data_IF_210257481453
#
_entry.id   IF_210257481453
#
_cell.length_a   1.000
_cell.length_b   1.000
_cell.length_c   1.000
_cell.angle_alpha   90.00
_cell.angle_beta   90.00
_cell.angle_gamma   90.00
#
_symmetry.space_group_name_H-M   'P 1'
#
loop_
_entity.id
_entity.type
_entity.pdbx_description
1 polymer ?
2 polymer ?
3 non-polymer ?
4 non-polymer ?
5 non-polymer ?
6 water ?
#
# COMPACT_ATOMS: atom_id res chain seq x y z
N UNK A 4 -2.88 8.04 12.91
CA UNK A 4 -4.12 8.45 12.18
C UNK A 4 -4.91 7.22 11.74
N UNK A 5 -6.17 7.14 12.15
CA UNK A 5 -7.02 6.01 11.80
C UNK A 5 -7.92 6.30 10.61
N UNK A 6 -8.15 5.26 9.80
CA UNK A 6 -8.99 5.38 8.61
C UNK A 6 -10.07 4.30 8.58
N UNK A 7 -11.31 4.73 8.39
CA UNK A 7 -12.45 3.81 8.32
C UNK A 7 -13.10 3.94 6.95
N UNK A 8 -13.13 2.83 6.21
CA UNK A 8 -13.69 2.81 4.86
C UNK A 8 -15.09 2.19 4.81
N UNK A 9 -15.91 2.69 3.89
CA UNK A 9 -17.27 2.20 3.73
C UNK A 9 -17.75 2.37 2.28
N UNK A 10 -18.47 1.37 1.74
CA UNK A 10 -18.85 0.11 2.38
C UNK A 10 -17.70 -0.87 2.37
N UNK A 11 -17.87 -2.02 3.02
CA UNK A 11 -16.82 -3.02 3.05
C UNK A 11 -16.88 -3.85 1.77
N UNK A 12 -18.05 -3.88 1.14
CA UNK A 12 -18.24 -4.63 -0.10
C UNK A 12 -19.51 -4.17 -0.80
N UNK A 13 -19.57 -4.34 -2.12
CA UNK A 13 -20.74 -3.97 -2.89
C UNK A 13 -20.76 -4.69 -4.23
N UNK A 14 -21.95 -4.85 -4.79
CA UNK A 14 -22.12 -5.52 -6.07
C UNK A 14 -22.82 -4.55 -7.03
N UNK A 15 -22.24 -4.33 -8.19
CA UNK A 15 -22.81 -3.39 -9.16
C UNK A 15 -22.74 -3.92 -10.58
N UNK A 16 -23.66 -3.43 -11.42
CA UNK A 16 -23.71 -3.84 -12.81
C UNK A 16 -22.83 -2.94 -13.67
N UNK A 17 -22.45 -3.45 -14.84
CA UNK A 17 -21.61 -2.69 -15.77
C UNK A 17 -22.31 -1.43 -16.25
N UNK A 18 -21.52 -0.38 -16.49
CA UNK A 18 -22.06 0.88 -16.98
C UNK A 18 -22.48 1.86 -15.91
N UNK A 19 -22.68 1.38 -14.69
CA UNK A 19 -23.11 2.26 -13.62
C UNK A 19 -21.95 2.94 -12.89
N UNK A 20 -22.29 3.77 -11.91
CA UNK A 20 -21.29 4.48 -11.13
C UNK A 20 -21.35 4.02 -9.67
N UNK A 21 -20.19 3.80 -9.07
CA UNK A 21 -20.16 3.41 -7.66
C UNK A 21 -19.32 4.41 -6.91
N UNK A 22 -19.64 4.63 -5.64
CA UNK A 22 -18.93 5.57 -4.80
C UNK A 22 -18.60 4.92 -3.47
N UNK A 23 -17.35 5.10 -3.03
CA UNK A 23 -16.86 4.56 -1.78
C UNK A 23 -16.43 5.75 -0.92
N UNK A 24 -16.52 5.60 0.40
CA UNK A 24 -16.12 6.69 1.29
C UNK A 24 -15.06 6.25 2.30
N UNK A 25 -14.40 7.23 2.90
CA UNK A 25 -13.35 6.97 3.87
C UNK A 25 -13.45 8.09 4.89
N UNK A 26 -13.30 7.76 6.17
CA UNK A 26 -13.37 8.75 7.24
C UNK A 26 -12.12 8.63 8.11
N UNK A 27 -11.44 9.75 8.32
CA UNK A 27 -10.24 9.77 9.14
C UNK A 27 -10.66 10.19 10.56
N UNK A 28 -9.80 9.93 11.54
CA UNK A 28 -10.11 10.30 12.91
C UNK A 28 -9.63 11.71 13.22
N UNK A 29 -9.13 12.40 12.20
CA UNK A 29 -8.66 13.77 12.33
C UNK A 29 -8.51 14.38 10.94
N UNK A 30 -8.38 15.71 10.88
CA UNK A 30 -8.22 16.42 9.62
C UNK A 30 -6.91 15.98 8.96
N UNK A 31 -6.99 15.38 7.78
CA UNK A 31 -5.76 14.96 7.09
C UNK A 31 -5.37 15.88 5.95
N UNK A 32 -5.94 17.08 5.95
CA UNK A 32 -5.61 18.11 4.96
C UNK A 32 -5.62 17.69 3.49
N UNK A 33 -6.63 16.91 3.11
CA UNK A 33 -6.78 16.42 1.74
C UNK A 33 -5.66 15.50 1.26
N UNK A 34 -4.80 15.09 2.17
CA UNK A 34 -3.69 14.19 1.82
C UNK A 34 -4.17 12.74 1.87
N UNK A 35 -5.02 12.40 0.91
CA UNK A 35 -5.57 11.05 0.80
C UNK A 35 -5.38 10.57 -0.64
N UNK A 36 -5.17 9.27 -0.78
CA UNK A 36 -4.99 8.67 -2.10
C UNK A 36 -5.87 7.43 -2.17
N UNK A 37 -6.14 6.96 -3.37
CA UNK A 37 -6.95 5.77 -3.54
C UNK A 37 -6.22 4.76 -4.40
N UNK A 38 -6.24 3.50 -3.95
CA UNK A 38 -5.59 2.41 -4.65
C UNK A 38 -6.54 1.32 -5.08
N UNK A 39 -6.22 0.68 -6.19
CA UNK A 39 -6.99 -0.44 -6.71
C UNK A 39 -6.09 -1.67 -6.57
N UNK A 40 -6.62 -2.75 -6.01
CA UNK A 40 -5.83 -3.96 -5.86
C UNK A 40 -6.58 -5.13 -6.49
N UNK A 41 -6.21 -5.46 -7.71
CA UNK A 41 -6.85 -6.56 -8.42
C UNK A 41 -6.10 -7.84 -8.10
N UNK A 42 -6.82 -8.94 -7.85
CA UNK A 42 -6.16 -10.20 -7.53
C UNK A 42 -5.19 -10.60 -8.64
N UNK A 43 -3.95 -10.89 -8.26
CA UNK A 43 -2.95 -11.27 -9.24
C UNK A 43 -2.09 -10.10 -9.67
N UNK A 44 -2.46 -8.90 -9.26
CA UNK A 44 -1.73 -7.69 -9.61
C UNK A 44 -1.29 -6.97 -8.33
N UNK A 45 -0.30 -6.10 -8.46
CA UNK A 45 0.15 -5.36 -7.30
C UNK A 45 -0.78 -4.17 -7.14
N UNK A 46 -0.81 -3.51 -5.97
CA UNK A 46 -1.68 -2.35 -5.78
C UNK A 46 -1.36 -1.27 -6.80
N UNK A 47 -2.38 -0.52 -7.22
CA UNK A 47 -2.17 0.53 -8.21
C UNK A 47 -2.76 1.87 -7.76
N UNK A 48 -1.92 2.89 -7.73
CA UNK A 48 -2.35 4.24 -7.34
C UNK A 48 -3.23 4.83 -8.43
N UNK A 49 -4.38 5.38 -8.03
CA UNK A 49 -5.30 5.97 -9.00
C UNK A 49 -5.47 7.47 -8.82
N UNK A 50 -5.67 7.86 -7.56
CA UNK A 50 -5.92 9.24 -7.20
C UNK A 50 -5.10 9.65 -5.97
N UNK A 51 -4.64 10.91 -5.95
CA UNK A 51 -3.93 11.41 -4.78
C UNK A 51 -4.35 12.86 -4.55
N UNK A 52 -3.95 13.39 -3.39
CA UNK A 52 -4.35 14.72 -2.96
C UNK A 52 -5.85 14.91 -3.20
N UNK A 53 -6.60 13.92 -2.76
CA UNK A 53 -8.05 13.89 -2.84
C UNK A 53 -8.74 13.79 -4.20
N UNK A 54 -8.35 14.64 -5.15
CA UNK A 54 -8.99 14.63 -6.46
C UNK A 54 -8.06 14.60 -7.67
N UNK A 55 -6.76 14.54 -7.43
CA UNK A 55 -5.82 14.51 -8.54
C UNK A 55 -5.66 13.12 -9.14
N UNK A 56 -5.93 13.04 -10.44
CA UNK A 56 -5.83 11.78 -11.18
C UNK A 56 -4.38 11.49 -11.53
N UNK A 57 -3.89 10.32 -11.14
CA UNK A 57 -2.53 9.91 -11.42
C UNK A 57 -2.34 9.83 -12.94
N UNK A 58 -1.19 10.29 -13.41
CA UNK A 58 -0.91 10.27 -14.84
C UNK A 58 -1.06 8.86 -15.41
N UNK A 59 -1.80 8.75 -16.51
CA UNK A 59 -2.00 7.46 -17.13
C UNK A 59 -3.23 6.69 -16.67
N UNK A 60 -3.89 7.19 -15.63
CA UNK A 60 -5.08 6.53 -15.11
C UNK A 60 -6.35 7.08 -15.76
N UNK A 61 -7.29 6.19 -16.05
CA UNK A 61 -8.55 6.58 -16.69
C UNK A 61 -9.32 7.67 -15.94
N UNK A 62 -9.92 8.58 -16.69
CA UNK A 62 -10.69 9.66 -16.09
C UNK A 62 -12.02 9.18 -15.51
N UNK A 63 -12.29 7.88 -15.60
CA UNK A 63 -13.52 7.32 -15.03
C UNK A 63 -13.39 7.31 -13.52
N UNK A 64 -12.16 7.45 -13.02
CA UNK A 64 -11.91 7.46 -11.59
C UNK A 64 -11.85 8.91 -11.10
N UNK A 65 -12.45 9.18 -9.95
CA UNK A 65 -12.43 10.53 -9.39
C UNK A 65 -12.53 10.49 -7.87
N UNK A 66 -12.26 11.63 -7.25
CA UNK A 66 -12.32 11.72 -5.80
C UNK A 66 -12.69 13.12 -5.35
N UNK A 67 -13.21 13.24 -4.13
CA UNK A 67 -13.59 14.52 -3.57
C UNK A 67 -13.54 14.42 -2.05
N UNK A 68 -13.69 15.56 -1.38
CA UNK A 68 -13.67 15.54 0.08
C UNK A 68 -12.79 16.58 0.72
N UNK A 69 -12.86 16.65 2.05
CA UNK A 69 -12.07 17.59 2.82
C UNK A 69 -12.18 17.26 4.30
N UNK A 70 -11.25 17.78 5.10
CA UNK A 70 -11.28 17.51 6.52
C UNK A 70 -11.08 16.04 6.84
N UNK A 71 -12.12 15.41 7.39
CA UNK A 71 -12.05 13.99 7.75
C UNK A 71 -12.82 13.09 6.80
N UNK A 72 -13.63 13.68 5.93
CA UNK A 72 -14.47 12.90 5.02
C UNK A 72 -14.14 12.97 3.53
N UNK A 73 -13.92 11.80 2.93
CA UNK A 73 -13.55 11.71 1.52
C UNK A 73 -14.35 10.66 0.77
N UNK A 74 -14.45 10.85 -0.54
CA UNK A 74 -15.16 9.94 -1.42
C UNK A 74 -14.36 9.64 -2.67
N UNK A 75 -14.59 8.47 -3.24
CA UNK A 75 -13.93 7.99 -4.45
C UNK A 75 -14.99 7.34 -5.31
N UNK A 76 -15.00 7.64 -6.60
CA UNK A 76 -15.99 7.08 -7.50
C UNK A 76 -15.42 6.47 -8.77
N UNK A 77 -16.14 5.50 -9.29
CA UNK A 77 -15.77 4.83 -10.54
C UNK A 77 -17.01 4.94 -11.41
N UNK A 78 -16.90 5.66 -12.52
CA UNK A 78 -18.02 5.82 -13.43
C UNK A 78 -17.91 4.84 -14.60
N UNK A 79 -19.05 4.54 -15.22
CA UNK A 79 -19.10 3.63 -16.35
C UNK A 79 -18.34 2.34 -16.03
N UNK A 80 -18.76 1.67 -14.96
CA UNK A 80 -18.11 0.43 -14.52
C UNK A 80 -17.79 -0.55 -15.64
N UNK A 81 -16.55 -1.03 -15.64
CA UNK A 81 -16.06 -1.99 -16.63
C UNK A 81 -15.73 -3.30 -15.92
N UNK A 82 -15.66 -4.41 -16.65
CA UNK A 82 -15.35 -5.71 -16.07
C UNK A 82 -14.02 -5.73 -15.31
N UNK A 83 -13.03 -5.04 -15.87
CA UNK A 83 -11.69 -4.97 -15.29
C UNK A 83 -11.65 -4.18 -13.98
N UNK A 84 -12.76 -3.54 -13.63
CA UNK A 84 -12.81 -2.76 -12.40
C UNK A 84 -13.01 -3.62 -11.16
N UNK A 85 -13.33 -4.89 -11.36
CA UNK A 85 -13.52 -5.81 -10.24
C UNK A 85 -12.21 -5.90 -9.44
N UNK A 86 -12.25 -5.48 -8.18
CA UNK A 86 -11.06 -5.50 -7.34
C UNK A 86 -11.39 -4.97 -5.95
N UNK A 87 -10.36 -4.86 -5.12
CA UNK A 87 -10.54 -4.31 -3.77
C UNK A 87 -9.89 -2.93 -3.80
N UNK A 88 -10.62 -1.92 -3.36
CA UNK A 88 -10.10 -0.55 -3.35
C UNK A 88 -9.79 -0.09 -1.93
N UNK A 89 -8.73 0.69 -1.79
CA UNK A 89 -8.30 1.19 -0.49
C UNK A 89 -8.04 2.68 -0.48
N UNK A 90 -8.43 3.36 0.59
CA UNK A 90 -8.06 4.76 0.70
C UNK A 90 -6.76 4.69 1.47
N UNK A 91 -5.95 5.74 1.36
CA UNK A 91 -4.66 5.77 2.02
C UNK A 91 -4.34 7.20 2.40
N UNK A 92 -4.21 7.47 3.70
CA UNK A 92 -3.86 8.83 4.13
C UNK A 92 -2.35 8.89 4.23
N UNK A 93 -1.76 10.00 3.83
CA UNK A 93 -0.31 10.12 3.89
C UNK A 93 0.18 11.40 4.55
N UNK A 94 -0.58 11.88 5.52
CA UNK A 94 -0.22 13.09 6.24
C UNK A 94 0.78 12.75 7.36
N UNK A 95 1.54 13.75 7.79
CA UNK A 95 2.52 13.60 8.87
C UNK A 95 3.56 12.49 8.64
N UNK A 96 4.03 12.38 7.41
CA UNK A 96 5.04 11.38 7.06
C UNK A 96 4.70 9.96 7.55
N UNK A 97 3.44 9.57 7.38
CA UNK A 97 2.99 8.25 7.76
C UNK A 97 2.02 7.78 6.67
N UNK A 98 1.66 6.50 6.72
CA UNK A 98 0.72 5.90 5.79
C UNK A 98 -0.31 5.11 6.60
N UNK A 99 -1.59 5.24 6.26
CA UNK A 99 -2.62 4.46 6.93
C UNK A 99 -3.66 4.06 5.89
N UNK A 100 -3.80 2.75 5.66
CA UNK A 100 -4.78 2.25 4.70
C UNK A 100 -6.13 2.06 5.37
N UNK A 101 -7.19 2.26 4.61
CA UNK A 101 -8.53 2.01 5.12
C UNK A 101 -8.66 0.49 5.06
N UNK A 102 -9.75 -0.04 5.61
CA UNK A 102 -9.95 -1.49 5.61
C UNK A 102 -10.20 -2.13 4.26
N UNK A 103 -10.48 -1.31 3.25
CA UNK A 103 -10.73 -1.82 1.91
C UNK A 103 -12.19 -2.06 1.57
N UNK A 104 -12.50 -2.01 0.27
CA UNK A 104 -13.85 -2.25 -0.22
C UNK A 104 -13.77 -3.22 -1.38
N UNK A 105 -14.41 -4.38 -1.25
CA UNK A 105 -14.39 -5.36 -2.33
C UNK A 105 -15.52 -5.06 -3.30
N UNK A 106 -15.16 -4.74 -4.54
CA UNK A 106 -16.14 -4.43 -5.57
C UNK A 106 -16.35 -5.61 -6.51
N UNK A 107 -17.59 -6.07 -6.57
CA UNK A 107 -17.94 -7.19 -7.45
C UNK A 107 -18.88 -6.70 -8.55
N UNK A 108 -18.69 -7.23 -9.75
CA UNK A 108 -19.50 -6.85 -10.90
C UNK A 108 -20.64 -7.83 -11.15
N UNK A 109 -21.74 -7.34 -11.72
CA UNK A 109 -22.89 -8.18 -12.02
C UNK A 109 -23.21 -8.18 -13.51
N UNK A 110 -23.63 -9.33 -14.02
CA UNK A 110 -23.97 -9.47 -15.42
C UNK A 110 -25.17 -10.41 -15.57
N UNK B 3 10.08 1.10 -17.63
CA UNK B 3 11.50 0.71 -17.35
C UNK B 3 11.74 0.53 -15.86
N UNK B 4 10.98 1.26 -15.05
CA UNK B 4 11.13 1.21 -13.60
C UNK B 4 10.56 -0.05 -12.94
N UNK B 5 11.35 -0.63 -12.05
CA UNK B 5 10.94 -1.83 -11.34
C UNK B 5 11.57 -1.95 -9.97
N UNK B 6 10.87 -2.65 -9.08
CA UNK B 6 11.36 -2.92 -7.74
C UNK B 6 11.43 -4.44 -7.71
N UNK B 7 12.64 -4.96 -7.55
CA UNK B 7 12.87 -6.41 -7.53
C UNK B 7 12.91 -6.90 -6.09
N UNK B 8 11.90 -7.67 -5.70
CA UNK B 8 11.80 -8.16 -4.34
C UNK B 8 12.43 -9.54 -4.12
N UNK B 9 12.96 -9.76 -2.93
CA UNK B 9 13.61 -11.02 -2.57
C UNK B 9 12.67 -12.21 -2.45
N UNK B 10 13.24 -13.40 -2.40
CA UNK B 10 12.44 -14.63 -2.35
C UNK B 10 11.68 -14.97 -1.08
N UNK B 11 10.86 -16.01 -1.17
CA UNK B 11 10.04 -16.47 -0.05
C UNK B 11 10.89 -16.96 1.13
N UNK B 12 10.33 -16.85 2.33
CA UNK B 12 11.03 -17.25 3.54
C UNK B 12 10.21 -18.19 4.43
N UNK B 13 10.91 -19.04 5.15
CA UNK B 13 10.31 -19.98 6.10
C UNK B 13 11.17 -19.86 7.35
N UNK B 14 10.56 -19.58 8.49
CA UNK B 14 11.33 -19.44 9.72
C UNK B 14 10.58 -20.03 10.90
N UNK B 15 11.32 -20.33 11.96
CA UNK B 15 10.74 -20.91 13.16
C UNK B 15 10.43 -19.76 14.13
N UNK B 16 9.52 -20.00 15.08
CA UNK B 16 9.15 -18.96 16.05
C UNK B 16 10.38 -18.43 16.78
N UNK B 17 10.45 -17.11 16.94
CA UNK B 17 11.58 -16.50 17.62
C UNK B 17 12.72 -16.10 16.70
N UNK B 18 12.71 -16.64 15.48
CA UNK B 18 13.76 -16.34 14.52
C UNK B 18 13.53 -15.00 13.84
N UNK B 19 14.42 -14.65 12.91
CA UNK B 19 14.30 -13.39 12.18
C UNK B 19 14.61 -13.62 10.71
N UNK B 20 14.09 -12.75 9.86
CA UNK B 20 14.33 -12.83 8.43
C UNK B 20 14.55 -11.42 7.94
N UNK B 21 15.21 -11.28 6.80
CA UNK B 21 15.47 -9.97 6.24
C UNK B 21 15.09 -9.98 4.77
N UNK B 22 14.09 -9.17 4.43
CA UNK B 22 13.63 -9.08 3.05
C UNK B 22 14.32 -7.89 2.41
N UNK B 23 14.49 -7.95 1.09
CA UNK B 23 15.14 -6.86 0.39
C UNK B 23 14.43 -6.54 -0.91
N UNK B 24 14.68 -5.34 -1.42
CA UNK B 24 14.06 -4.83 -2.61
C UNK B 24 15.06 -3.95 -3.34
N UNK B 25 15.39 -4.30 -4.59
CA UNK B 25 16.34 -3.51 -5.37
C UNK B 25 15.60 -2.66 -6.38
N UNK B 26 15.87 -1.35 -6.37
CA UNK B 26 15.22 -0.43 -7.27
C UNK B 26 16.00 -0.22 -8.55
N UNK B 27 15.29 -0.08 -9.67
CA UNK B 27 15.93 0.17 -10.97
C UNK B 27 15.03 1.03 -11.84
N UNK B 28 15.61 2.08 -12.41
CA UNK B 28 14.85 2.98 -13.26
C UNK B 28 14.56 4.37 -12.75
N UNK B 29 14.86 4.64 -11.47
CA UNK B 29 14.62 5.97 -10.91
C UNK B 29 15.68 6.29 -9.87
N UNK B 30 15.77 7.55 -9.46
CA UNK B 30 16.76 7.96 -8.47
C UNK B 30 16.37 7.44 -7.08
N UNK B 31 17.05 6.37 -6.68
CA UNK B 31 16.81 5.71 -5.39
C UNK B 31 16.90 6.63 -4.18
N UNK B 32 17.78 7.62 -4.25
CA UNK B 32 18.01 8.54 -3.14
C UNK B 32 17.13 9.79 -3.02
N UNK B 33 16.10 9.93 -3.85
CA UNK B 33 15.26 11.11 -3.73
C UNK B 33 13.78 10.80 -3.52
N UNK B 34 13.49 9.53 -3.23
CA UNK B 34 12.10 9.12 -2.99
C UNK B 34 12.02 8.17 -1.82
N UNK B 35 10.84 8.12 -1.21
CA UNK B 35 10.62 7.22 -0.08
C UNK B 35 10.29 5.83 -0.57
N UNK B 36 10.65 4.83 0.21
CA UNK B 36 10.29 3.46 -0.12
C UNK B 36 9.45 2.97 1.04
N UNK B 37 8.31 2.36 0.72
CA UNK B 37 7.39 1.84 1.72
C UNK B 37 7.43 0.33 1.82
N UNK B 38 7.05 -0.19 2.98
CA UNK B 38 6.94 -1.63 3.21
C UNK B 38 5.54 -1.84 3.73
N UNK B 39 4.85 -2.83 3.15
CA UNK B 39 3.46 -3.12 3.47
C UNK B 39 3.23 -4.61 3.71
N UNK B 40 2.34 -4.93 4.65
CA UNK B 40 2.02 -6.32 4.97
C UNK B 40 0.58 -6.64 4.61
N UNK B 41 0.35 -7.89 4.19
CA UNK B 41 -1.00 -8.34 3.91
C UNK B 41 -1.14 -9.78 4.38
N UNK B 42 -1.82 -9.94 5.52
CA UNK B 42 -2.05 -11.25 6.10
C UNK B 42 -3.18 -11.93 5.35
N UNK B 43 -3.24 -13.27 5.41
CA UNK B 43 -4.28 -14.03 4.73
C UNK B 43 -5.69 -13.49 4.93
N UNK B 44 -6.36 -13.18 3.82
CA UNK B 44 -7.72 -12.67 3.87
C UNK B 44 -7.89 -11.30 4.49
N UNK B 45 -6.79 -10.62 4.79
CA UNK B 45 -6.86 -9.29 5.40
C UNK B 45 -6.47 -8.18 4.43
N UNK B 46 -6.61 -6.93 4.87
CA UNK B 46 -6.27 -5.80 4.03
C UNK B 46 -4.82 -5.37 4.12
N UNK B 47 -4.45 -4.37 3.34
CA UNK B 47 -3.08 -3.87 3.34
C UNK B 47 -2.78 -3.10 4.61
N UNK B 48 -1.58 -3.30 5.15
CA UNK B 48 -1.14 -2.65 6.39
C UNK B 48 0.23 -2.01 6.20
N UNK B 49 0.35 -0.74 6.57
CA UNK B 49 1.63 -0.06 6.46
C UNK B 49 2.58 -0.51 7.57
N UNK B 50 3.82 -0.80 7.20
CA UNK B 50 4.81 -1.21 8.19
C UNK B 50 5.70 -0.01 8.50
N UNK B 51 6.28 0.57 7.46
CA UNK B 51 7.15 1.70 7.65
C UNK B 51 7.71 2.21 6.34
N UNK B 52 8.46 3.31 6.42
CA UNK B 52 9.05 3.89 5.23
C UNK B 52 10.48 4.32 5.50
N UNK B 53 11.29 4.39 4.46
CA UNK B 53 12.66 4.83 4.60
C UNK B 53 13.01 5.72 3.42
N UNK B 54 13.81 6.75 3.68
CA UNK B 54 14.25 7.67 2.63
C UNK B 54 15.75 7.39 2.50
N UNK B 55 16.14 6.55 1.53
CA UNK B 55 17.54 6.18 1.30
C UNK B 55 18.55 7.32 1.20
N UNK B 56 18.09 8.47 0.69
CA UNK B 56 18.97 9.61 0.56
C UNK B 56 19.61 10.09 1.84
N UNK B 57 18.94 9.90 2.98
CA UNK B 57 19.50 10.35 4.25
C UNK B 57 19.30 9.35 5.39
N UNK B 58 18.70 8.21 5.08
CA UNK B 58 18.50 7.18 6.09
C UNK B 58 17.30 7.35 7.01
N UNK B 59 16.53 8.43 6.84
CA UNK B 59 15.36 8.67 7.67
C UNK B 59 14.36 7.52 7.58
N UNK B 60 13.77 7.15 8.71
CA UNK B 60 12.77 6.10 8.74
C UNK B 60 11.54 6.55 9.52
N UNK B 61 10.40 5.96 9.18
CA UNK B 61 9.12 6.22 9.82
C UNK B 61 8.45 4.87 9.99
N UNK B 62 7.90 4.61 11.17
CA UNK B 62 7.26 3.33 11.44
C UNK B 62 5.83 3.43 11.92
N UNK B 63 5.03 2.42 11.58
CA UNK B 63 3.68 2.33 12.07
C UNK B 63 3.94 1.97 13.53
N UNK B 64 3.25 2.61 14.46
CA UNK B 64 3.48 2.34 15.88
C UNK B 64 3.40 0.84 16.18
N UNK B 65 2.46 0.17 15.54
CA UNK B 65 2.24 -1.27 15.68
C UNK B 65 3.47 -2.13 15.35
N UNK B 66 4.29 -1.65 14.42
CA UNK B 66 5.46 -2.41 14.00
C UNK B 66 6.79 -2.02 14.66
N UNK B 67 6.77 -1.00 15.52
CA UNK B 67 8.00 -0.64 16.20
C UNK B 67 8.36 -1.81 17.10
N UNK B 68 9.61 -2.28 17.00
CA UNK B 68 10.03 -3.41 17.79
C UNK B 68 9.93 -4.72 17.03
N UNK B 69 9.29 -4.68 15.87
CA UNK B 69 9.13 -5.87 15.03
C UNK B 69 9.90 -5.71 13.72
N UNK B 70 9.75 -4.56 13.09
CA UNK B 70 10.42 -4.28 11.83
C UNK B 70 11.52 -3.24 11.93
N UNK B 71 12.60 -3.45 11.16
CA UNK B 71 13.73 -2.52 11.11
C UNK B 71 14.09 -2.30 9.64
N UNK B 72 13.98 -1.05 9.21
CA UNK B 72 14.28 -0.70 7.82
C UNK B 72 15.67 -0.10 7.65
N UNK B 73 16.36 -0.54 6.60
CA UNK B 73 17.70 -0.04 6.29
C UNK B 73 17.81 0.10 4.77
N UNK B 74 18.87 0.75 4.32
CA UNK B 74 19.07 0.93 2.89
C UNK B 74 20.54 1.00 2.53
N UNK B 75 20.87 0.54 1.32
CA UNK B 75 22.25 0.55 0.83
C UNK B 75 22.22 1.30 -0.50
N UNK B 76 22.68 2.54 -0.49
CA UNK B 76 22.67 3.35 -1.71
C UNK B 76 23.58 2.84 -2.82
N UNK B 77 24.67 2.16 -2.47
CA UNK B 77 25.59 1.67 -3.50
C UNK B 77 24.97 0.55 -4.34
N UNK B 78 24.01 -0.16 -3.77
CA UNK B 78 23.35 -1.26 -4.48
C UNK B 78 21.88 -0.94 -4.76
N UNK B 79 21.45 0.28 -4.44
CA UNK B 79 20.07 0.70 -4.64
C UNK B 79 19.11 -0.33 -4.05
N UNK B 80 19.45 -0.82 -2.87
CA UNK B 80 18.63 -1.82 -2.21
C UNK B 80 18.15 -1.39 -0.83
N UNK B 81 16.88 -1.66 -0.55
CA UNK B 81 16.28 -1.35 0.73
C UNK B 81 15.95 -2.68 1.38
N UNK B 82 16.13 -2.78 2.69
CA UNK B 82 15.85 -4.03 3.39
C UNK B 82 14.94 -3.84 4.58
N UNK B 83 14.23 -4.91 4.93
CA UNK B 83 13.38 -4.87 6.09
C UNK B 83 13.60 -6.14 6.87
N UNK B 84 14.01 -5.98 8.12
CA UNK B 84 14.23 -7.12 8.99
C UNK B 84 13.07 -7.29 9.95
N UNK B 85 12.56 -8.51 10.05
CA UNK B 85 11.47 -8.83 10.96
C UNK B 85 12.10 -9.65 12.08
N UNK B 86 11.99 -9.15 13.31
CA UNK B 86 12.57 -9.83 14.47
C UNK B 86 11.56 -10.63 15.26
N UNK B 87 12.07 -11.57 16.07
CA UNK B 87 11.25 -12.42 16.94
C UNK B 87 9.96 -12.85 16.28
N UNK B 88 10.08 -13.55 15.16
CA UNK B 88 8.93 -14.02 14.40
C UNK B 88 7.93 -14.89 15.15
N UNK B 89 6.65 -14.68 14.84
CA UNK B 89 5.56 -15.45 15.44
C UNK B 89 4.52 -15.75 14.36
N UNK B 90 3.57 -16.61 14.71
CA UNK B 90 2.50 -17.02 13.81
C UNK B 90 1.84 -15.89 13.01
N UNK B 91 1.53 -14.79 13.68
CA UNK B 91 0.86 -13.67 13.03
C UNK B 91 1.70 -12.93 11.98
N UNK B 92 2.99 -13.20 11.95
CA UNK B 92 3.87 -12.55 10.98
C UNK B 92 3.77 -13.26 9.62
N UNK B 93 3.13 -14.42 9.59
CA UNK B 93 2.97 -15.16 8.34
C UNK B 93 2.08 -14.31 7.44
N UNK B 94 2.64 -13.87 6.32
CA UNK B 94 1.89 -13.01 5.42
C UNK B 94 2.69 -12.73 4.16
N UNK B 95 2.12 -11.90 3.30
CA UNK B 95 2.80 -11.47 2.08
C UNK B 95 3.27 -10.05 2.36
N UNK B 96 4.52 -9.76 2.01
CA UNK B 96 5.11 -8.46 2.24
C UNK B 96 5.48 -7.80 0.92
N UNK B 97 5.22 -6.51 0.82
CA UNK B 97 5.52 -5.74 -0.38
C UNK B 97 6.40 -4.54 -0.08
N UNK B 98 7.23 -4.19 -1.05
CA UNK B 98 8.05 -2.99 -0.97
C UNK B 98 7.44 -2.13 -2.07
N UNK B 99 7.51 -0.82 -1.93
CA UNK B 99 6.95 0.03 -2.96
C UNK B 99 7.37 1.47 -2.91
N UNK B 100 7.50 2.08 -4.08
CA UNK B 100 7.78 3.49 -4.17
C UNK B 100 6.46 3.96 -4.76
N UNK B 101 5.70 4.73 -4.00
CA UNK B 101 4.41 5.18 -4.49
C UNK B 101 4.16 6.61 -4.08
N UNK B 102 4.21 7.50 -5.07
CA UNK B 102 4.01 8.91 -4.83
C UNK B 102 3.52 9.59 -6.10
N UNK B 103 3.41 10.91 -6.05
CA UNK B 103 2.94 11.69 -7.18
C UNK B 103 3.78 11.51 -8.44
N UNK B 104 5.02 11.07 -8.29
CA UNK B 104 5.89 10.90 -9.44
C UNK B 104 6.00 9.50 -10.01
N UNK B 105 5.56 8.50 -9.27
CA UNK B 105 5.65 7.14 -9.76
C UNK B 105 5.03 6.16 -8.78
N UNK B 106 4.53 5.04 -9.31
CA UNK B 106 3.89 4.02 -8.50
C UNK B 106 4.40 2.65 -8.91
N UNK B 107 5.38 2.13 -8.17
CA UNK B 107 5.97 0.83 -8.49
C UNK B 107 6.02 -0.07 -7.26
N UNK B 108 5.46 -1.26 -7.38
CA UNK B 108 5.44 -2.21 -6.28
C UNK B 108 6.22 -3.48 -6.56
N UNK B 109 6.80 -4.04 -5.49
CA UNK B 109 7.53 -5.30 -5.64
C UNK B 109 6.46 -6.35 -5.90
N UNK B 110 6.87 -7.51 -6.41
CA UNK B 110 5.92 -8.57 -6.71
C UNK B 110 5.27 -9.18 -5.46
N UNK B 111 5.87 -8.91 -4.30
CA UNK B 111 5.37 -9.47 -3.05
C UNK B 111 6.10 -10.75 -2.71
N UNK B 112 6.30 -11.01 -1.43
CA UNK B 112 6.96 -12.24 -1.03
C UNK B 112 6.38 -12.74 0.26
N UNK B 113 6.28 -14.07 0.39
CA UNK B 113 5.71 -14.67 1.57
C UNK B 113 6.74 -15.01 2.64
N UNK B 114 6.30 -14.87 3.88
CA UNK B 114 7.12 -15.23 5.03
C UNK B 114 6.18 -16.15 5.79
N UNK B 115 6.63 -17.37 6.05
CA UNK B 115 5.83 -18.35 6.78
C UNK B 115 6.56 -18.67 8.07
N UNK B 116 5.84 -18.61 9.19
CA UNK B 116 6.42 -18.91 10.48
C UNK B 116 5.74 -20.15 11.03
N UNK B 117 6.51 -21.22 11.21
CA UNK B 117 5.96 -22.46 11.72
C UNK B 117 6.99 -23.25 12.50
N UNK B 118 6.52 -24.07 13.44
CA UNK B 118 7.43 -24.87 14.25
C UNK B 118 7.98 -26.04 13.43
#
# INVERSE_FOLDING_TARGET
>A
MADIQMTQSPSSLSASLGGKVTITCKANQDIKKKIAWYQHKPGKGPRLLIYYTSTLKSGISSRFSGSGSGRDYSFSISNLEPEDAATYYCLQYDNFTWTFGGGTKLEIKRAAGHHHHHH
>B
MAQVQLLESGAELARPGASVKLSCKASGYTFTTYWMQWVRQRPGQGLEWIGAIYPGNGDTRYSQKFKGKATLTADTSSSTASMQLSSLASEDSAVYYCARSDYGGDYWGQGTSVTVSSAGHHHHHH
#
